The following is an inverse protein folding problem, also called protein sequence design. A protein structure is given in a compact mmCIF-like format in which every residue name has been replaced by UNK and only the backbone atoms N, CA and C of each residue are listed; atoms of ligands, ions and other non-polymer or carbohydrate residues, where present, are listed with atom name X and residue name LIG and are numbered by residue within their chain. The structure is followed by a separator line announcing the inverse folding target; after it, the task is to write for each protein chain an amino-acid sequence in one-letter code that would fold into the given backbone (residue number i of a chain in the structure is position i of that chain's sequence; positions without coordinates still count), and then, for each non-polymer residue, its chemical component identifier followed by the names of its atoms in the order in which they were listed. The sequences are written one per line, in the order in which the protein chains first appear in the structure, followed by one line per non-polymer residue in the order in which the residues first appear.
data_IF_170319063385
#
_entry.id   IF_170319063385
#
_cell.length_a   1.000
_cell.length_b   1.000
_cell.length_c   1.000
_cell.angle_alpha   90.00
_cell.angle_beta   90.00
_cell.angle_gamma   90.00
#
_symmetry.space_group_name_H-M   'P 1'
#
loop_
_entity.id
_entity.type
_entity.pdbx_description
1 polymer ?
#
# COMPACT_ATOMS: atom_id res chain seq x y z
N UNK A 1 6.77 -4.37 -21.13
CA UNK A 1 6.98 -4.50 -19.98
C UNK A 1 6.47 -5.84 -19.84
N UNK A 2 7.40 -6.29 -19.14
CA UNK A 2 7.01 -8.01 -18.78
C UNK A 2 6.05 -8.04 -17.22
N UNK A 3 5.01 -8.81 -17.24
CA UNK A 3 3.98 -8.27 -16.11
C UNK A 3 3.58 -9.36 -16.25
N UNK A 4 2.75 -10.31 -15.17
CA UNK A 4 2.36 -11.67 -14.71
C UNK A 4 1.25 -11.31 -13.60
N UNK A 5 0.31 -12.12 -13.76
CA UNK A 5 -0.77 -12.67 -12.93
C UNK A 5 -0.01 -13.68 -11.44
N UNK A 6 -0.13 -13.50 -10.43
CA UNK A 6 0.68 -14.48 -9.41
C UNK A 6 0.57 -14.78 -8.16
N UNK A 7 0.90 -15.68 -7.54
CA UNK A 7 0.61 -15.62 -6.00
C UNK A 7 1.79 -16.38 -5.37
N UNK A 8 2.13 -16.53 -4.34
CA UNK A 8 2.37 -17.59 -3.23
C UNK A 8 2.41 -18.66 -3.59
N UNK A 9 3.20 -19.58 -3.42
CA UNK A 9 2.71 -21.43 -3.15
C UNK A 9 2.86 -21.60 -1.97
N UNK A 10 3.23 -21.09 -0.29
CA UNK A 10 2.51 -21.11 0.44
C UNK A 10 1.03 -20.61 0.45
N UNK A 11 0.20 -21.35 1.15
CA UNK A 11 -0.81 -20.69 1.24
C UNK A 11 -1.50 -20.19 2.16
N UNK A 12 -0.61 -19.85 2.98
CA UNK A 12 -0.65 -19.24 4.27
C UNK A 12 -0.38 -17.71 3.93
N UNK A 13 1.37 -17.71 3.53
CA UNK A 13 1.57 -16.36 3.00
C UNK A 13 0.27 -15.83 2.29
N UNK A 14 -0.26 -16.58 0.99
CA UNK A 14 -1.33 -16.07 0.10
C UNK A 14 -2.48 -15.77 0.42
N UNK A 15 -3.04 -16.53 2.06
CA UNK A 15 -4.02 -15.81 2.40
C UNK A 15 -3.77 -14.65 3.33
N UNK A 16 -2.78 -15.09 3.73
CA UNK A 16 -2.49 -13.53 5.14
C UNK A 16 -2.34 -12.34 4.38
N UNK A 17 -1.50 -12.49 3.16
CA UNK A 17 -1.33 -10.92 2.18
C UNK A 17 -2.66 -10.12 1.82
N UNK A 18 -1.70 -9.03 1.83
CA UNK A 18 -3.06 -8.14 0.87
C UNK A 18 -4.11 -8.44 -0.34
N UNK A 19 -3.06 -9.21 -0.99
CA UNK A 19 -3.39 -9.87 -2.49
C UNK A 19 -2.95 -11.19 -2.11
N UNK A 20 -2.06 -11.65 -3.55
CA UNK A 20 -1.50 -13.15 -3.78
C UNK A 20 -0.46 -13.70 -3.33
N UNK A 21 0.22 -12.66 -2.19
CA UNK A 21 1.57 -12.79 -1.38
C UNK A 21 2.88 -12.59 -2.15
N UNK A 22 2.60 -12.50 -3.37
CA UNK A 22 4.17 -12.66 -3.98
C UNK A 22 5.15 -11.49 -3.60
N UNK A 23 5.27 -10.54 -2.89
CA UNK A 23 5.58 -9.84 -2.18
C UNK A 23 6.44 -10.31 -0.89
N UNK A 24 5.90 -11.39 -0.43
CA UNK A 24 6.55 -11.71 1.09
C UNK A 24 6.92 -12.98 0.36
N UNK A 25 6.56 -13.96 -0.24
CA UNK A 25 6.86 -14.91 -0.85
C UNK A 25 8.73 -14.92 -1.91
N UNK A 26 8.68 -14.07 -2.18
CA UNK A 26 9.46 -13.12 -3.05
C UNK A 26 10.84 -12.82 -2.25
N UNK A 27 10.46 -11.81 -0.90
CA UNK A 27 11.32 -11.34 0.25
C UNK A 27 11.47 -12.77 0.70
N UNK A 28 11.02 -13.71 1.26
CA UNK A 28 11.40 -15.26 1.38
C UNK A 28 12.63 -15.79 0.82
N UNK A 29 12.20 -15.56 -0.39
CA UNK A 29 12.99 -16.71 -1.13
C UNK A 29 14.63 -15.27 -1.51
N UNK A 30 14.17 -14.25 -1.06
CA UNK A 30 15.70 -13.58 -1.07
C UNK A 30 16.69 -13.46 0.50
N UNK A 31 15.84 -14.03 1.33
CA UNK A 31 16.45 -14.36 2.26
C UNK A 31 17.11 -15.60 2.17
N UNK A 32 16.18 -16.71 2.25
CA UNK A 32 16.62 -18.08 1.62
C UNK A 32 17.75 -18.34 0.83
N UNK A 33 17.81 -17.30 -0.58
CA UNK A 33 19.05 -17.77 -1.39
C UNK A 33 20.27 -17.06 -0.88
N UNK A 34 20.36 -16.23 -0.19
CA UNK A 34 21.49 -15.22 0.86
C UNK A 34 21.78 -14.11 -0.15
N UNK A 35 20.72 -13.55 -0.98
CA UNK A 35 21.19 -11.99 -2.39
C UNK A 35 20.66 -11.24 -0.75
N UNK A 36 20.02 -10.98 -0.23
CA UNK A 36 20.11 -10.14 1.14
C UNK A 36 20.45 -10.27 2.26
N UNK A 37 20.40 -9.69 3.36
CA UNK A 37 21.20 -9.93 4.17
C UNK A 37 20.06 -9.08 4.96
N UNK A 38 19.59 -7.82 4.64
CA UNK A 38 18.60 -7.20 5.45
C UNK A 38 17.38 -6.90 5.03
N UNK A 39 16.35 -6.31 5.27
CA UNK A 39 15.16 -6.09 4.60
C UNK A 39 14.13 -4.99 5.85
N UNK A 40 13.21 -4.71 5.30
CA UNK A 40 12.13 -3.95 6.29
C UNK A 40 11.00 -4.65 6.77
N UNK A 41 10.60 -4.84 7.95
CA UNK A 41 8.91 -4.74 8.28
C UNK A 41 8.57 -4.58 8.97
N UNK A 42 7.19 -4.36 9.27
CA UNK A 42 6.32 -3.13 9.51
C UNK A 42 5.72 -3.82 11.04
N UNK A 43 5.73 -3.59 12.40
CA UNK A 43 4.97 -3.71 13.73
C UNK A 43 3.77 -2.55 14.25
N UNK A 44 2.98 -3.44 14.21
CA UNK A 44 2.01 -2.24 14.86
C UNK A 44 1.81 -2.40 16.38
N UNK A 45 1.48 -0.93 16.55
CA UNK A 45 1.78 -0.20 18.03
C UNK A 45 0.43 0.11 18.19
N UNK A 46 -0.16 -0.61 19.04
CA UNK A 46 -1.40 -0.29 19.79
C UNK A 46 -1.73 0.81 20.40
N UNK A 47 -0.87 1.31 21.09
CA UNK A 47 -0.65 2.61 22.13
C UNK A 47 -0.68 4.35 20.63
N UNK A 48 -0.25 3.96 19.86
CA UNK A 48 -0.44 4.51 19.42
C UNK A 48 -1.36 4.23 17.48
N UNK A 49 -1.54 3.14 17.78
CA UNK A 49 -2.04 2.47 16.33
C UNK A 49 -1.77 3.13 14.99
N UNK A 50 -0.30 2.47 15.29
CA UNK A 50 0.75 3.31 13.96
C UNK A 50 1.07 1.82 13.64
N UNK A 51 1.83 1.57 12.50
CA UNK A 51 2.73 0.41 12.08
C UNK A 51 4.06 1.51 12.37
N UNK A 52 5.24 1.15 12.70
CA UNK A 52 6.43 1.37 12.78
C UNK A 52 7.47 0.23 11.77
N UNK A 53 8.28 1.31 10.80
CA UNK A 53 8.97 0.06 10.20
C UNK A 53 10.23 -0.61 11.06
N UNK A 54 10.80 -1.55 11.02
CA UNK A 54 11.97 -1.70 11.58
C UNK A 54 12.63 -2.76 10.44
N UNK A 55 14.26 -2.56 10.70
CA UNK A 55 15.15 -3.61 9.94
C UNK A 55 15.28 -4.90 10.75
N UNK A 56 14.83 -5.84 9.69
CA UNK A 56 14.89 -7.18 9.92
C UNK A 56 16.34 -7.48 9.28
N UNK A 57 17.20 -8.92 9.95
CA UNK A 57 17.69 -9.93 9.38
C UNK A 57 18.15 -10.96 8.49
N UNK A 58 16.25 -11.26 9.27
CA UNK A 58 15.74 -12.78 9.30
C UNK A 58 14.52 -12.81 8.34
N UNK A 59 14.48 -13.48 7.44
CA UNK A 59 12.76 -13.75 7.09
C UNK A 59 11.97 -14.07 8.42
N UNK A 60 12.69 -14.87 9.45
CA UNK A 60 12.13 -15.01 10.65
C UNK A 60 11.46 -13.68 11.35
N UNK A 61 11.92 -12.78 11.23
CA UNK A 61 11.31 -11.48 12.29
C UNK A 61 10.79 -10.46 11.09
N UNK A 62 10.03 -10.86 9.94
CA UNK A 62 9.31 -10.58 9.00
C UNK A 62 7.83 -10.82 9.36
N UNK A 63 6.87 -10.15 9.59
CA UNK A 63 5.59 -9.35 10.23
C UNK A 63 4.69 -9.15 8.63
N UNK A 64 3.97 -10.12 8.07
CA UNK A 64 2.74 -9.93 6.84
C UNK A 64 1.95 -8.64 7.75
N UNK A 65 2.13 -7.73 7.39
CA UNK A 65 1.42 -6.07 7.89
C UNK A 65 0.29 -5.93 6.71
N UNK A 66 0.46 -6.55 5.40
CA UNK A 66 -0.75 -6.16 4.62
C UNK A 66 -0.30 -4.48 4.37
N UNK A 67 -1.40 -4.12 3.68
CA UNK A 67 -1.09 -2.65 2.81
C UNK A 67 -1.35 -1.85 4.32
N UNK A 68 -0.61 -0.70 4.62
CA UNK A 68 -0.56 0.12 5.20
C UNK A 68 -0.83 1.74 5.05
N UNK A 69 -2.35 2.07 5.16
CA UNK A 69 -2.82 3.23 5.03
C UNK A 69 -2.41 4.60 5.41
N UNK A 70 -1.83 4.61 6.48
CA UNK A 70 -0.86 5.16 7.28
C UNK A 70 -0.20 5.85 6.46
N UNK A 71 0.39 7.15 7.25
CA UNK A 71 1.48 8.30 6.77
C UNK A 71 3.05 6.97 7.36
N UNK A 72 3.60 6.62 6.79
CA UNK A 72 5.10 6.32 7.31
C UNK A 72 6.43 7.21 6.38
N UNK A 73 7.02 7.86 7.52
CA UNK A 73 8.14 8.55 7.15
C UNK A 73 9.62 7.81 6.84
N UNK A 74 9.52 6.73 5.72
CA UNK A 74 10.13 5.35 5.59
C UNK A 74 11.91 6.17 5.14
N UNK A 75 11.81 7.12 3.97
CA UNK A 75 12.76 7.80 3.94
C UNK A 75 13.87 7.78 5.02
N UNK A 76 13.31 9.14 5.75
CA UNK A 76 13.27 8.99 7.17
C UNK A 76 14.42 8.20 8.09
N UNK A 77 13.50 6.92 8.37
CA UNK A 77 13.51 6.24 9.27
C UNK A 77 14.84 5.38 8.32
N UNK A 78 15.01 4.84 7.20
CA UNK A 78 16.18 4.31 6.26
C UNK A 78 17.26 5.24 6.64
N UNK A 79 17.18 6.61 7.03
CA UNK A 79 18.28 7.39 6.99
C UNK A 79 18.80 7.37 8.17
N UNK A 80 17.88 7.46 8.95
CA UNK A 80 18.25 7.09 10.67
C UNK A 80 18.87 5.78 11.57
N UNK A 81 18.36 4.90 10.59
CA UNK A 81 18.95 3.41 10.68
C UNK A 81 19.43 2.97 9.84
N UNK A 82 20.64 3.82 8.83
CA UNK A 82 21.09 3.41 7.99
C UNK A 82 22.65 2.30 7.76
N UNK A 83 23.39 2.66 9.53
CA UNK A 83 24.11 1.71 10.19
C UNK A 83 23.68 0.32 10.48
N UNK A 84 22.18 0.13 10.53
CA UNK A 84 21.94 -0.93 11.01
C UNK A 84 21.48 -2.37 9.90
N UNK A 85 21.94 -1.45 8.37
CA UNK A 85 21.58 -2.25 7.11
C UNK A 85 22.99 -3.13 7.27
N UNK A 86 23.03 -4.62 7.21
CA UNK A 86 23.74 -5.12 6.62
C UNK A 86 23.67 -5.59 5.02
N UNK A 87 24.73 -6.13 4.65
CA UNK A 87 24.84 -6.51 3.24
C UNK A 87 23.92 -6.12 2.70
N UNK A 88 23.84 -6.72 1.20
CA UNK A 88 22.41 -6.18 0.20
C UNK A 88 21.15 -6.10 1.43
N UNK A 89 19.86 -5.16 0.51
CA UNK A 89 18.88 -4.80 0.79
C UNK A 89 17.39 -5.41 0.30
N UNK A 90 16.57 -5.37 1.00
CA UNK A 90 15.41 -5.17 0.04
C UNK A 90 14.52 -4.27 0.98
N UNK A 91 13.42 -3.91 0.37
CA UNK A 91 12.65 -2.83 1.05
C UNK A 91 11.43 -2.64 -0.04
N UNK A 92 10.03 -3.11 0.87
CA UNK A 92 9.06 -2.61 0.01
C UNK A 92 8.72 -1.16 0.40
N UNK A 93 7.81 -0.01 -1.04
CA UNK A 93 8.09 1.15 -0.69
C UNK A 93 6.71 1.50 -2.13
N UNK A 94 6.57 2.78 -1.70
CA UNK A 94 5.40 3.83 -2.25
C UNK A 94 6.42 4.13 -3.84
N UNK A 95 5.86 4.64 -4.48
CA UNK A 95 6.56 5.53 -6.00
C UNK A 95 7.20 6.83 -5.41
N UNK A 96 6.76 7.40 -4.46
CA UNK A 96 6.99 8.34 -3.86
C UNK A 96 8.34 8.41 -2.94
N UNK A 97 8.79 7.23 -2.57
CA UNK A 97 9.95 6.70 -1.84
C UNK A 97 11.33 6.27 -2.64
N UNK A 98 10.68 5.48 -3.37
CA UNK A 98 11.70 4.42 -4.31
C UNK A 98 13.08 5.04 -4.76
N UNK A 99 12.74 6.06 -5.66
CA UNK A 99 14.54 6.71 -5.48
C UNK A 99 15.00 7.32 -4.40
N UNK A 100 14.44 7.54 -3.43
CA UNK A 100 15.25 8.20 -2.14
C UNK A 100 15.99 7.13 -1.60
N UNK A 101 15.26 6.21 -1.08
CA UNK A 101 15.53 4.90 -1.32
C UNK A 101 16.40 4.28 -1.06
N UNK A 102 16.17 4.25 -2.84
CA UNK A 102 17.67 3.32 -3.42
C UNK A 102 18.84 4.51 -3.21
N UNK A 103 18.47 5.89 -3.40
CA UNK A 103 19.97 6.65 -3.24
C UNK A 103 20.62 6.63 -1.85
N UNK A 104 19.89 6.52 -0.89
CA UNK A 104 20.81 6.40 0.28
C UNK A 104 21.10 5.28 0.96
N UNK A 105 20.81 4.05 -0.13
CA UNK A 105 21.47 2.67 0.44
C UNK A 105 22.27 2.55 -0.48
N UNK A 106 22.29 2.57 -1.53
CA UNK A 106 23.72 2.92 -2.70
C UNK A 106 24.66 3.59 -2.91
N UNK A 107 23.98 4.76 -1.46
CA UNK A 107 25.39 5.61 -1.19
C UNK A 107 26.14 5.55 -0.33
N UNK A 108 25.72 4.19 0.91
CA UNK A 108 26.61 3.63 1.78
C UNK A 108 26.95 2.61 1.00
N UNK A 109 26.96 2.05 -0.35
CA UNK A 109 27.94 1.10 -0.81
C UNK A 109 27.07 -0.71 -0.62
N UNK A 110 25.49 -0.68 -0.45
CA UNK A 110 24.85 -1.58 -0.43
C UNK A 110 24.05 -2.03 -1.66
N UNK A 111 23.66 -2.82 -2.42
CA UNK A 111 22.35 -3.25 -3.25
C UNK A 111 21.26 -2.72 -2.75
N UNK A 112 20.10 -2.59 -3.44
CA UNK A 112 18.63 -2.32 -3.07
C UNK A 112 17.89 -2.91 -3.75
N UNK A 113 17.50 -3.76 -3.73
CA UNK A 113 16.21 -4.57 -4.22
C UNK A 113 14.92 -3.94 -3.94
N UNK A 114 14.33 -2.79 -4.85
CA UNK A 114 13.00 -2.32 -4.25
C UNK A 114 11.99 -2.90 -4.63
N UNK A 115 11.27 -3.17 -3.74
CA UNK A 115 9.63 -4.01 -3.70
C UNK A 115 8.66 -2.78 -4.09
N UNK A 116 7.96 -2.51 -5.26
CA UNK A 116 7.52 -1.55 -5.45
C UNK A 116 6.13 -1.79 -5.05
N UNK A 117 5.05 -0.67 -4.63
CA UNK A 117 3.73 -1.28 -4.14
C UNK A 117 3.31 -0.09 -5.26
N UNK A 118 1.68 -0.13 -5.99
CA UNK A 118 0.82 0.18 -6.64
C UNK A 118 0.45 1.45 -5.69
N UNK A 119 0.25 2.60 -5.69
CA UNK A 119 -0.19 3.50 -5.00
C UNK A 119 -1.08 4.43 -5.43
N UNK A 120 -2.49 4.30 -3.98
CA UNK A 120 -3.03 5.56 -4.62
C UNK A 120 -2.91 6.77 -3.73
N UNK A 121 -2.70 6.82 -2.35
CA UNK A 121 -2.53 7.86 -1.63
C UNK A 121 -2.26 7.15 -0.65
N UNK A 122 -1.69 7.53 0.46
CA UNK A 122 -1.61 7.89 1.92
C UNK A 122 -2.49 8.54 2.51
N UNK A 123 -2.71 7.84 3.82
CA UNK A 123 -3.74 8.84 4.62
C UNK A 123 -3.06 8.95 5.66
N UNK A 124 -3.73 10.55 6.27
CA UNK A 124 -3.05 10.41 7.76
C UNK A 124 -3.36 9.47 9.07
N UNK A 125 -2.95 9.30 10.32
CA UNK A 125 -4.02 8.49 11.16
C UNK A 125 -5.08 8.36 11.38
N UNK A 126 -5.30 10.28 11.09
CA UNK A 126 -6.56 10.39 11.67
C UNK A 126 -7.80 9.88 10.45
N UNK A 127 -8.00 9.18 9.78
CA UNK A 127 -8.88 8.24 8.67
C UNK A 127 -9.10 7.23 9.66
N UNK A 128 -8.03 6.50 10.35
CA UNK A 128 -8.13 5.54 10.83
C UNK A 128 -9.15 6.03 12.69
N UNK A 129 -8.59 6.73 13.35
CA UNK A 129 -9.17 7.28 14.05
C UNK A 129 -10.33 7.41 13.81
N UNK A 130 -11.09 8.69 12.92
CA UNK A 130 -12.44 8.55 12.53
C UNK A 130 -13.48 7.58 12.04
N UNK A 131 -12.56 6.58 11.44
CA UNK A 131 -13.04 5.07 11.38
C UNK A 131 -13.67 4.48 12.49
N UNK A 132 -12.55 4.06 13.02
CA UNK A 132 -12.86 3.95 14.73
C UNK A 132 -13.98 4.41 15.77
N UNK A 133 -14.01 5.84 15.44
CA UNK A 133 -15.25 6.93 15.85
C UNK A 133 -16.51 6.19 15.88
N UNK A 134 -16.33 6.25 14.23
CA UNK A 134 -17.84 6.28 13.64
C UNK A 134 -18.24 4.70 13.38
N UNK A 135 -17.45 3.69 14.10
CA UNK A 135 -17.73 2.32 14.27
C UNK A 135 -18.27 2.53 15.62
N UNK A 136 -18.04 3.41 16.73
CA UNK A 136 -18.24 3.42 18.09
C UNK A 136 -16.91 2.22 18.99
N UNK A 137 -16.19 2.42 18.23
CA UNK A 137 -14.55 1.40 19.05
C UNK A 137 -13.38 2.89 19.34
N UNK A 138 -13.68 2.43 20.76
CA UNK A 138 -12.52 2.67 21.65
C UNK A 138 -11.65 2.47 21.57
N UNK A 139 -10.52 3.51 20.66
CA UNK A 139 -8.16 3.47 20.85
C UNK A 139 -8.20 2.93 21.97
N UNK A 140 -8.70 2.90 23.05
CA UNK A 140 -7.93 2.47 24.11
C UNK A 140 -7.67 0.97 24.02
N UNK A 141 -9.03 0.59 23.81
CA UNK A 141 -9.50 -0.72 23.87
C UNK A 141 -8.95 -1.88 22.61
N UNK A 142 -8.25 -1.25 21.81
CA UNK A 142 -7.22 -1.61 20.90
C UNK A 142 -5.98 -2.33 20.89
N UNK A 143 -6.17 -4.12 20.13
CA UNK A 143 -5.23 -4.82 20.63
C UNK A 143 -4.42 -5.11 19.13
N UNK A 144 -5.40 -5.15 18.25
CA UNK A 144 -4.14 -5.49 16.63
C UNK A 144 -5.08 -4.62 15.65
N UNK A 145 -4.61 -3.91 14.70
CA UNK A 145 -5.40 -3.23 13.48
C UNK A 145 -4.74 -3.86 12.62
N UNK A 146 -5.27 -4.21 11.82
CA UNK A 146 -4.47 -4.63 10.25
C UNK A 146 -5.82 -4.17 9.23
N UNK A 147 -5.17 -3.28 7.67
CA UNK A 147 -6.01 -2.99 6.84
C UNK A 147 -6.21 -3.61 5.53
N UNK A 148 -5.56 -4.73 5.65
CA UNK A 148 -5.73 -5.43 4.15
C UNK A 148 -4.68 -6.64 4.56
N UNK A 149 -5.61 -7.80 4.45
CA UNK A 149 -4.98 -9.26 4.49
C UNK A 149 -6.30 -10.50 4.90
N UNK A 150 -5.57 -11.88 4.79
CA UNK A 150 -6.63 -12.89 5.24
C UNK A 150 -7.96 -12.82 3.98
N UNK A 151 -7.26 -12.70 2.74
CA UNK A 151 -8.43 -12.95 1.57
C UNK A 151 -8.31 -11.64 0.74
N UNK A 152 -8.87 -11.90 -0.01
CA UNK A 152 -8.87 -10.52 -1.27
C UNK A 152 -10.80 -10.51 -1.86
N UNK A 153 -11.01 -9.47 -1.57
CA UNK A 153 -10.67 -7.95 -1.54
C UNK A 153 -10.43 -7.34 0.25
N UNK A 154 -10.54 -8.23 1.02
CA UNK A 154 -10.55 -8.39 2.32
C UNK A 154 -11.17 -7.45 2.69
N UNK A 155 -10.92 -7.52 4.50
CA UNK A 155 -11.38 -6.20 5.38
C UNK A 155 -11.06 -5.51 6.11
N UNK A 156 -10.70 -4.73 6.82
CA UNK A 156 -9.96 -4.53 7.97
C UNK A 156 -10.35 -5.31 9.54
N UNK A 157 -9.40 -5.37 9.38
CA UNK A 157 -9.63 -6.34 10.79
C UNK A 157 -8.83 -6.03 12.47
N UNK A 158 -10.10 -5.74 12.88
CA UNK A 158 -9.77 -5.37 14.39
C UNK A 158 -9.62 -5.80 15.86
N UNK A 159 -8.99 -6.46 16.22
CA UNK A 159 -8.72 -7.24 17.45
C UNK A 159 -8.88 -6.33 18.88
N UNK A 160 -9.66 -6.62 19.48
CA UNK A 160 -9.93 -5.76 20.81
C UNK A 160 -8.77 -6.21 22.39
N UNK A 161 -9.00 -6.20 23.25
CA UNK A 161 -7.83 -6.15 24.62
C UNK A 161 -9.19 -7.26 24.85
N UNK A 162 -10.31 -7.12 25.13
CA UNK A 162 -11.46 -8.31 25.74
C UNK A 162 -11.13 -9.27 23.88
N UNK A 163 -9.96 -9.54 23.77
CA UNK A 163 -10.51 -10.51 22.51
C UNK A 163 -11.55 -10.64 20.78
N UNK A 164 -12.44 -9.91 20.92
CA UNK A 164 -13.10 -9.25 20.15
C UNK A 164 -12.40 -8.88 18.62
N UNK A 165 -13.04 -9.94 17.80
CA UNK A 165 -12.72 -9.50 16.50
C UNK A 165 -13.93 -8.78 15.94
N UNK A 166 -13.34 -7.65 15.25
CA UNK A 166 -14.37 -6.60 14.31
C UNK A 166 -13.60 -6.89 12.81
N UNK A 167 -14.41 -6.60 11.70
CA UNK A 167 -14.71 -6.90 10.08
C UNK A 167 -15.19 -5.76 9.92
N UNK A 168 -14.11 -4.95 8.71
CA UNK A 168 -15.10 -3.52 7.73
C UNK A 168 -14.87 -3.87 6.27
N UNK A 169 -15.44 -4.20 5.74
CA UNK A 169 -15.33 -4.59 4.59
C UNK A 169 -14.46 -3.60 3.65
N UNK A 170 -12.84 -3.65 2.62
CA UNK A 170 -12.81 -3.05 2.67
C UNK A 170 -13.74 -1.83 1.09
N UNK A 171 -14.59 -2.82 0.46
CA UNK A 171 -15.29 -2.20 -0.42
C UNK A 171 -17.10 -2.08 -0.19
N UNK A 172 -17.34 -1.25 -0.92
CA UNK A 172 -18.84 -0.43 -0.23
C UNK A 172 -18.81 -0.78 1.32
N UNK A 173 -18.06 0.08 1.63
CA UNK A 173 -18.21 0.33 3.27
C UNK A 173 -18.14 1.53 3.76
N UNK A 174 -18.03 2.45 4.76
CA UNK A 174 -17.99 3.06 5.37
C UNK A 174 -16.27 3.69 5.39
N UNK A 175 -15.01 2.48 5.30
CA UNK A 175 -14.09 2.62 5.02
C UNK A 175 -13.72 3.35 3.50
N UNK A 176 -14.69 2.64 2.67
CA UNK A 176 -14.06 3.08 0.98
C UNK A 176 -14.40 4.57 0.99
N UNK A 177 -15.53 5.09 2.21
CA UNK A 177 -16.10 6.55 1.55
C UNK A 177 -15.28 7.31 2.58
N UNK A 178 -14.77 6.89 3.80
CA UNK A 178 -13.48 7.79 4.09
C UNK A 178 -11.87 7.95 3.30
N UNK A 179 -11.14 6.33 2.73
CA UNK A 179 -10.36 6.24 2.05
C UNK A 179 -10.47 7.53 0.84
N UNK A 180 -11.54 7.68 -0.39
CA UNK A 180 -11.49 8.19 -0.80
C UNK A 180 -12.24 9.10 -1.27
N UNK A 181 -12.54 9.90 0.45
CA UNK A 181 -12.83 10.98 0.56
C UNK A 181 -11.78 12.29 0.20
N UNK A 182 -10.37 12.44 -0.01
CA UNK A 182 -9.54 13.30 -0.27
C UNK A 182 -9.26 14.00 0.96
N UNK A 183 -9.95 13.73 1.87
CA UNK A 183 -10.12 14.70 3.77
C UNK A 183 -8.68 14.93 4.26
N UNK A 184 -7.85 13.27 4.63
CA UNK A 184 -7.16 12.42 5.10
C UNK A 184 -6.30 12.26 4.25
N UNK A 185 -6.07 12.39 2.72
CA UNK A 185 -4.44 12.70 1.83
C UNK A 185 -3.65 13.38 2.04
N UNK A 186 -2.58 12.92 2.69
CA UNK A 186 -1.05 13.29 2.41
C UNK A 186 -1.48 14.62 1.20
N UNK A 187 -0.93 15.75 1.28
CA UNK A 187 -0.73 16.80 0.19
C UNK A 187 0.24 16.52 -0.98
N UNK A 188 1.57 15.23 -0.67
CA UNK A 188 1.97 15.49 -1.71
C UNK A 188 1.26 13.87 -2.94
N UNK A 189 0.18 13.61 -1.99
CA UNK A 189 -0.22 12.39 -3.11
C UNK A 189 -1.24 12.96 -4.35
N UNK A 190 -1.59 14.79 -3.94
CA UNK A 190 -2.23 15.33 -4.88
C UNK A 190 -1.45 15.46 -6.16
N UNK A 191 -0.01 15.68 -6.07
CA UNK A 191 0.71 15.90 -6.83
C UNK A 191 1.85 14.90 -7.74
N UNK A 192 1.49 13.84 -7.04
CA UNK A 192 2.00 12.39 -7.38
C UNK A 192 1.97 12.23 -9.04
N UNK A 193 3.15 12.14 -9.54
CA UNK A 193 3.02 11.42 -11.28
C UNK A 193 3.30 9.98 -11.44
N UNK A 194 3.67 9.46 -10.02
CA UNK A 194 3.93 8.38 -10.38
C UNK A 194 2.83 6.90 -9.52
N UNK A 195 1.72 6.17 -10.05
CA UNK A 195 0.84 5.56 -9.65
C UNK A 195 1.43 3.86 -9.43
N UNK A 196 1.90 3.90 -10.40
CA UNK A 196 2.80 1.88 -10.63
C UNK A 196 4.34 1.77 -9.70
N UNK A 197 4.84 2.84 -9.35
CA UNK A 197 5.98 2.81 -8.86
C UNK A 197 7.02 2.36 -9.86
N UNK A 198 7.11 3.19 -10.99
CA UNK A 198 8.31 2.79 -11.73
C UNK A 198 9.68 2.82 -11.75
N UNK A 199 9.84 3.24 -11.15
CA UNK A 199 11.41 3.37 -10.38
C UNK A 199 11.82 2.16 -9.15
N UNK A 200 11.04 1.25 -9.17
CA UNK A 200 11.43 -0.16 -8.58
C UNK A 200 12.13 -1.45 -9.37
N UNK A 201 12.09 -2.73 -8.97
CA UNK A 201 12.98 -3.64 -9.77
C UNK A 201 11.59 -4.27 -9.71
N UNK A 202 10.72 -4.43 -8.99
CA UNK A 202 9.15 -5.12 -9.74
C UNK A 202 7.91 -4.74 -8.75
N UNK A 203 7.11 -4.68 -9.30
CA UNK A 203 6.34 -3.24 -9.02
C UNK A 203 4.78 -4.39 -8.42
N UNK A 204 4.12 -4.35 -7.37
CA UNK A 204 2.80 -5.50 -7.05
C UNK A 204 1.32 -4.40 -7.05
N UNK A 205 0.55 -5.06 -7.26
CA UNK A 205 -1.10 -4.29 -7.89
C UNK A 205 -1.80 -5.58 -7.06
N UNK A 206 -3.20 -4.76 -6.66
CA UNK A 206 -4.22 -5.75 -6.53
C UNK A 206 -4.60 -6.22 -7.93
N UNK A 207 -5.36 -6.60 -8.56
CA UNK A 207 -5.89 -7.43 -9.60
C UNK A 207 -7.47 -6.68 -10.13
N UNK A 208 -7.66 -5.50 -10.23
CA UNK A 208 -8.80 -5.43 -9.96
C UNK A 208 -9.44 -5.14 -11.44
N UNK A 209 -9.10 -6.06 -12.15
CA UNK A 209 -9.78 -7.11 -13.51
C UNK A 209 -11.00 -7.34 -13.16
N UNK A 210 -12.08 -7.29 -14.03
CA UNK A 210 -13.62 -7.72 -13.72
C UNK A 210 -13.24 -9.35 -13.61
N UNK A 211 -12.40 -9.93 -14.40
CA UNK A 211 -12.13 -11.71 -13.96
C UNK A 211 -11.73 -12.20 -12.46
N UNK A 212 -10.93 -11.25 -12.23
CA UNK A 212 -10.70 -11.36 -10.83
C UNK A 212 -11.68 -10.66 -9.74
N UNK A 213 -12.19 -9.52 -9.90
CA UNK A 213 -12.87 -9.15 -8.92
C UNK A 213 -14.27 -10.15 -8.83
N UNK A 214 -14.71 -10.89 -10.06
CA UNK A 214 -15.66 -11.89 -10.31
C UNK A 214 -15.19 -13.64 -9.19
N UNK A 215 -13.99 -13.85 -9.72
CA UNK A 215 -13.89 -15.38 -9.16
C UNK A 215 -12.59 -15.50 -8.28
N UNK A 216 -11.92 -14.29 -7.43
CA UNK A 216 -10.51 -14.31 -6.90
C UNK A 216 -11.02 -13.99 -5.41
N UNK A 217 -10.98 -14.83 -4.33
CA UNK A 217 -11.36 -15.18 -3.33
C UNK A 217 -10.10 -14.90 -2.02
N UNK A 218 -9.01 -15.37 -2.47
CA UNK A 218 -8.00 -15.78 -1.48
C UNK A 218 -6.56 -14.63 -1.77
N UNK A 219 -6.73 -14.43 -3.18
CA UNK A 219 -5.69 -12.98 -3.78
C UNK A 219 -4.75 -13.71 -4.84
N UNK A 220 -4.97 -12.41 -5.67
CA UNK A 220 -3.70 -13.00 -6.80
C UNK A 220 -2.98 -11.39 -6.63
N UNK A 221 -1.63 -11.57 -7.32
CA UNK A 221 -1.17 -10.01 -7.08
C UNK A 221 -1.00 -9.75 -8.96
N UNK A 222 -1.08 -8.31 -9.56
CA UNK A 222 -0.10 -8.49 -10.65
C UNK A 222 0.69 -7.88 -9.96
N UNK A 223 2.40 -8.45 -10.97
CA UNK A 223 3.50 -7.91 -11.08
C UNK A 223 4.20 -7.33 -12.16
N UNK A 224 5.11 -6.50 -12.41
CA UNK A 224 5.65 -6.13 -13.51
C UNK A 224 7.59 -5.63 -12.95
N UNK A 225 7.69 -6.53 -14.07
CA UNK A 225 9.43 -5.81 -13.38
C UNK A 225 9.60 -4.98 -14.25
N UNK A 226 10.25 -3.70 -13.47
CA UNK A 226 11.06 -2.71 -14.15
C UNK A 226 12.31 -2.44 -14.28
N UNK A 227 13.40 -3.52 -13.70
CA UNK A 227 14.52 -3.49 -13.80
C UNK A 227 15.00 -4.75 -14.90
N UNK A 228 15.93 -5.34 -15.13
CA UNK A 228 16.82 -6.63 -15.56
C UNK A 228 16.53 -7.21 -14.13
N UNK A 229 17.54 -7.18 -12.92
CA UNK A 229 17.72 -8.09 -12.25
C UNK A 229 16.37 -8.27 -11.51
N UNK A 230 15.28 -7.19 -11.18
CA UNK A 230 13.72 -7.32 -10.75
C UNK A 230 13.26 -8.67 -11.90
N UNK A 231 13.61 -8.59 -12.70
CA UNK A 231 13.26 -9.62 -13.79
C UNK A 231 13.43 -11.10 -13.42
N UNK A 232 14.78 -10.98 -13.56
CA UNK A 232 15.84 -12.00 -13.48
C UNK A 232 15.33 -12.82 -12.29
N UNK A 233 15.47 -12.03 -11.14
CA UNK A 233 15.02 -12.95 -9.84
C UNK A 233 14.03 -13.21 -9.48
N UNK A 234 12.66 -12.68 -9.63
CA UNK A 234 11.41 -13.14 -9.96
C UNK A 234 10.98 -14.23 -10.98
N UNK A 235 12.06 -14.31 -12.00
CA UNK A 235 11.80 -15.94 -12.66
C UNK A 235 12.46 -16.72 -11.76
N UNK A 236 13.96 -16.74 -11.19
CA UNK A 236 14.54 -17.68 -10.37
C UNK A 236 13.91 -17.75 -9.00
N UNK A 237 13.08 -17.03 -8.81
CA UNK A 237 11.78 -17.26 -7.73
C UNK A 237 11.21 -17.88 -8.33
N UNK A 238 10.24 -18.20 -9.13
CA UNK A 238 9.17 -18.89 -9.61
C UNK A 238 9.90 -20.15 -10.29
N UNK A 239 10.69 -20.70 -10.56
CA UNK A 239 11.87 -21.96 -11.02
C UNK A 239 12.19 -22.65 -9.64
N UNK A 240 12.31 -21.59 -8.67
CA UNK A 240 12.36 -22.12 -7.27
C UNK A 240 11.57 -22.54 -6.35
N UNK A 241 9.97 -22.42 -7.17
CA UNK A 241 8.76 -22.68 -6.97
C UNK A 241 7.73 -21.80 -5.56
N UNK A 242 8.40 -21.03 -5.14
CA UNK A 242 8.52 -20.30 -3.94
C UNK A 242 7.19 -19.08 -4.38
N UNK A 243 6.63 -19.38 -6.15
CA UNK A 243 5.67 -17.87 -6.56
C UNK A 243 5.20 -18.91 -7.71
N UNK A 244 3.63 -18.49 -8.29
CA UNK A 244 3.31 -19.21 -9.56
C UNK A 244 3.01 -17.86 -10.06
N UNK A 245 3.26 -17.71 -11.31
CA UNK A 245 3.21 -16.83 -12.56
C UNK A 245 3.01 -16.75 -13.85
N UNK A 246 1.73 -16.42 -14.22
CA UNK A 246 0.61 -16.23 -15.12
C UNK A 246 0.98 -14.99 -15.81
N UNK A 247 1.95 -14.92 -17.37
CA UNK A 247 2.03 -13.71 -17.85
C UNK A 247 0.50 -12.88 -18.35
N UNK A 248 0.54 -11.85 -18.51
CA UNK A 248 -0.34 -10.85 -18.66
C UNK A 248 0.03 -9.35 -19.68
N UNK A 249 -0.90 -9.30 -20.32
CA UNK A 249 -0.70 -7.96 -20.89
C UNK A 249 -0.29 -6.84 -20.41
N UNK A 250 0.83 -5.94 -19.98
CA UNK A 250 0.69 -4.90 -19.57
C UNK A 250 0.04 -3.93 -19.83
N UNK A 251 -1.49 -4.17 -20.71
CA UNK A 251 -2.06 -3.04 -20.77
C UNK A 251 -3.37 -3.46 -19.77
N UNK A 252 -3.72 -4.80 -19.55
CA UNK A 252 -4.34 -4.88 -18.53
C UNK A 252 -3.93 -4.96 -17.18
N UNK A 253 -2.64 -4.46 -16.86
CA UNK A 253 -2.14 -3.48 -15.81
C UNK A 253 -2.24 -2.31 -15.86
N UNK A 254 -2.48 -1.77 -17.12
CA UNK A 254 -2.82 -0.27 -16.72
C UNK A 254 -4.45 -0.57 -16.76
N UNK A 255 -5.32 -0.91 -17.04
CA UNK A 255 -6.57 -1.33 -16.95
C UNK A 255 -7.21 -1.22 -15.56
N UNK A 256 -6.23 -2.46 -14.98
CA UNK A 256 -6.98 -2.58 -13.48
C UNK A 256 -6.72 -1.49 -12.77
N UNK A 257 -4.99 -0.88 -13.22
CA UNK A 257 -5.12 0.53 -11.99
C UNK A 257 -5.60 1.86 -12.76
N UNK A 258 -6.93 1.75 -13.79
CA UNK A 258 -6.91 3.29 -14.28
C UNK A 258 -7.40 4.07 -13.72
N UNK A 259 -8.03 3.58 -12.88
CA UNK A 259 -9.20 4.64 -11.84
C UNK A 259 -8.09 5.95 -10.92
N UNK A 260 -7.18 5.12 -10.61
CA UNK A 260 -6.08 6.07 -9.89
C UNK A 260 -5.20 6.62 -11.07
N UNK A 261 -4.88 5.82 -12.03
CA UNK A 261 -4.16 6.52 -13.03
C UNK A 261 -4.62 7.83 -13.60
N UNK A 262 -5.57 8.10 -13.91
CA UNK A 262 -6.40 8.99 -14.22
C UNK A 262 -6.87 9.76 -13.65
N UNK A 263 -7.10 9.68 -12.31
CA UNK A 263 -7.58 11.31 -11.57
C UNK A 263 -6.34 11.66 -10.73
N UNK A 264 -4.57 10.63 -10.56
CA UNK A 264 -3.97 11.72 -10.58
C UNK A 264 -3.28 12.44 -11.97
N UNK A 265 -3.59 11.57 -12.89
CA UNK A 265 -3.54 12.52 -14.40
C UNK A 265 -4.06 14.12 -14.43
N UNK A 266 -5.34 14.22 -13.96
CA UNK A 266 -6.14 15.00 -13.56
C UNK A 266 -5.75 16.54 -12.89
N UNK A 267 -5.42 15.70 -12.01
CA UNK A 267 -4.82 16.55 -10.77
C UNK A 267 -3.24 17.36 -11.45
N UNK A 268 -2.60 16.58 -12.08
CA UNK A 268 -1.41 17.04 -12.51
C UNK A 268 -1.80 18.12 -13.68
N UNK A 269 -2.89 17.87 -14.28
CA UNK A 269 -3.19 18.72 -15.38
C UNK A 269 -3.99 20.39 -14.97
N UNK A 270 -4.42 20.21 -13.67
CA UNK A 270 -5.52 21.22 -13.20
C UNK A 270 -4.88 21.49 -11.66
N UNK A 271 -3.68 22.06 -11.68
CA UNK A 271 -2.82 22.09 -10.04
C UNK A 271 -3.68 23.22 -9.46
N UNK A 272 -4.08 24.64 -10.21
CA UNK A 272 -4.57 25.44 -9.22
C UNK A 272 -5.98 25.06 -8.72
N UNK A 273 -6.53 24.20 -9.39
CA UNK A 273 -8.36 23.50 -9.24
C UNK A 273 -7.69 22.82 -8.05
N UNK A 274 -7.06 21.72 -8.27
CA UNK A 274 -6.77 20.90 -7.22
C UNK A 274 -5.53 21.23 -5.71
N UNK A 275 -4.72 22.60 -5.95
CA UNK A 275 -4.53 23.18 -5.01
C UNK A 275 -5.55 24.04 -4.28
N UNK A 276 -6.60 24.76 -4.72
CA UNK A 276 -7.53 24.78 -4.03
C UNK A 276 -8.42 23.85 -3.28
N UNK A 277 -8.80 22.67 -4.14
CA UNK A 277 -9.51 21.56 -3.83
C UNK A 277 -9.04 21.01 -2.16
N UNK A 278 -7.61 21.15 -2.52
CA UNK A 278 -6.64 20.74 -1.24
C UNK A 278 -7.38 21.63 -0.07
N UNK A 279 -6.76 23.20 -0.59
CA UNK A 279 -6.97 23.67 0.71
C UNK A 279 -8.24 23.67 1.34
N UNK A 280 -9.56 23.71 0.84
CA UNK A 280 -10.97 23.31 1.62
C UNK A 280 -10.48 22.01 2.25
N UNK A 281 -10.33 20.84 1.47
CA UNK A 281 -9.95 19.88 2.27
C UNK A 281 -9.39 19.99 3.85
N UNK A 282 -8.19 20.89 3.71
CA UNK A 282 -7.72 21.28 5.03
C UNK A 282 -7.91 22.56 5.48
N UNK A 283 -9.15 22.80 5.68
CA UNK A 283 -9.51 24.10 6.43
C UNK A 283 -10.03 23.19 7.54
N UNK A 284 -9.84 24.05 8.69
CA UNK A 284 -10.68 23.28 10.00
C UNK A 284 -11.91 23.21 9.83
N UNK A 285 -12.37 24.87 9.65
CA UNK A 285 -14.15 24.86 9.69
C UNK A 285 -14.64 23.85 8.90
N UNK A 286 -14.53 23.52 7.68
CA UNK A 286 -15.10 22.42 6.68
C UNK A 286 -14.95 21.17 7.39
N UNK A 287 -13.54 21.13 7.97
CA UNK A 287 -13.30 19.38 8.75
C UNK A 287 -14.04 19.24 9.67
N UNK A 288 -14.22 20.28 10.42
CA UNK A 288 -15.39 20.32 11.80
C UNK A 288 -17.17 19.93 11.32
N UNK A 289 -17.17 21.22 9.75
CA UNK A 289 -18.53 20.34 9.67
C UNK A 289 -18.24 18.54 9.72
N UNK A 290 -17.57 18.32 8.05
CA UNK A 290 -17.18 16.93 7.91
C UNK A 290 -17.58 16.00 8.65
N UNK A 291 -16.65 16.13 9.44
CA UNK A 291 -15.82 14.93 10.25
C UNK A 291 -16.98 15.17 11.86
N UNK A 292 -17.22 16.10 12.24
CA UNK A 292 -18.13 16.16 13.19
C UNK A 292 -19.37 16.08 13.05
N UNK A 293 -19.84 17.07 12.00
CA UNK A 293 -21.59 17.37 12.32
C UNK A 293 -22.36 15.88 11.28
N UNK A 294 -21.11 15.01 10.80
CA UNK A 294 -22.17 13.86 10.15
C UNK A 294 -22.16 14.29 7.56
N UNK A 295 -21.13 15.48 8.05
CA UNK A 295 -21.64 15.55 6.30
C UNK A 295 -20.69 14.64 5.50
N UNK A 296 -20.15 13.71 5.88
CA UNK A 296 -19.30 13.08 5.09
C UNK A 296 -19.87 12.46 3.91
N UNK A 297 -20.98 12.46 4.17
CA UNK A 297 -21.25 12.10 2.32
C UNK A 297 -21.86 13.13 1.23
N UNK A 298 -22.47 14.16 1.86
CA UNK A 298 -22.41 15.13 0.97
C UNK A 298 -21.01 15.79 1.01
N UNK A 299 -20.09 15.26 1.50
CA UNK A 299 -18.36 16.07 0.93
C UNK A 299 -17.71 14.97 0.04
N UNK A 300 -18.31 13.62 0.10
CA UNK A 300 -18.24 12.75 -1.38
C UNK A 300 -18.66 12.70 -2.37
N UNK A 301 -20.36 13.46 -1.77
CA UNK A 301 -21.06 13.76 -3.37
C UNK A 301 -20.52 15.01 -4.12
N UNK A 302 -20.01 16.20 -3.23
CA UNK A 302 -19.37 17.20 -3.62
C UNK A 302 -17.65 17.01 -4.27
N UNK A 303 -17.03 16.24 -3.67
CA UNK A 303 -15.66 15.37 -4.54
C UNK A 303 -16.16 14.95 -5.63
N UNK A 304 -17.01 14.18 -5.68
CA UNK A 304 -17.51 13.58 -7.09
C UNK A 304 -17.39 14.56 -8.29
N UNK A 305 -18.53 15.36 -7.62
CA UNK A 305 -18.72 16.64 -8.64
C UNK A 305 -17.20 17.11 -9.34
N UNK A 306 -16.74 17.68 -8.14
CA UNK A 306 -15.69 17.90 -8.89
C UNK A 306 -14.27 17.55 -9.49
N UNK A 307 -13.96 16.10 -9.39
CA UNK A 307 -13.60 15.14 -9.86
C UNK A 307 -13.50 14.67 -11.28
N UNK A 308 -15.37 14.53 -11.35
CA UNK A 308 -15.65 14.39 -12.77
C UNK A 308 -15.88 15.14 -13.67
N UNK A 309 -16.58 16.46 -13.30
CA UNK A 309 -16.56 17.65 -14.00
C UNK A 309 -15.16 18.56 -14.00
N UNK A 310 -15.62 19.14 -12.94
CA UNK A 310 -14.88 20.66 -12.68
C UNK A 310 -12.94 19.87 -13.07
N UNK A 311 -12.75 18.77 -13.09
CA UNK A 311 -11.23 17.98 -13.33
C UNK A 311 -10.95 17.67 -14.53
N UNK A 312 -11.79 17.49 -15.48
CA UNK A 312 -11.80 16.93 -16.70
C UNK A 312 -11.41 17.93 -17.59
#
# INVERSE_FOLDING_TARGET
MKSYLGYSADAQVRYSATSGGVGSAFLKWLFDKDIIQSAISFKFNNQTLRYSPLIIHSYDDYEISGSIYQEIDLIDFIKKHINEIKGDFACFCLPCQSRGIRNIVEKKNHKVIIIGLTCSSQQTIEATTYLLRKKGIDINNIKKLQYRGNGWPSSIQIETNNSKKIEIPNNKSIWTEIFHSRLFIRPKCFMCKDTLNKNCDIALADPWLQDCIKTETIGKTLVTCFSMIGEAYLAQCRDDTYIFLSKIDFKQVIASQKGTIDRKAKYNANPHKTKLFRAICQNNWYRFLILRCGMLYFHNKIRNLFEGYFLK
#
